data_IF_425195728754
#
_entry.id   IF_425195728754
#
_cell.length_a   1.000
_cell.length_b   1.000
_cell.length_c   1.000
_cell.angle_alpha   90.00
_cell.angle_beta   90.00
_cell.angle_gamma   90.00
#
_symmetry.space_group_name_H-M   'P 1'
#
loop_
_entity.id
_entity.type
_entity.pdbx_description
1 polymer ?
#
# COMPACT_ATOMS: atom_id res chain seq x y z
N UNK A 1 15.98 8.22 2.83
CA UNK A 1 14.52 7.93 3.52
C UNK A 1 13.39 8.76 3.54
N UNK A 2 12.32 8.00 3.27
CA UNK A 2 11.34 8.64 3.19
C UNK A 2 10.20 8.11 4.31
N UNK A 3 10.65 7.28 5.46
CA UNK A 3 9.41 7.42 5.94
C UNK A 3 8.98 8.47 6.91
N UNK A 4 7.62 8.23 6.87
CA UNK A 4 7.01 9.53 7.94
C UNK A 4 6.30 10.69 6.89
N UNK A 5 6.66 10.21 5.26
CA UNK A 5 6.14 10.89 4.34
C UNK A 5 4.96 10.76 3.49
N UNK A 6 4.33 11.55 3.14
CA UNK A 6 3.33 10.96 1.73
C UNK A 6 4.33 10.29 0.99
N UNK A 7 3.50 9.32 0.46
CA UNK A 7 3.98 8.60 -1.12
C UNK A 7 3.99 9.39 -2.33
N UNK A 8 5.07 9.17 -3.34
CA UNK A 8 4.64 10.03 -4.44
C UNK A 8 3.49 9.90 -5.48
N UNK A 9 3.47 8.53 -5.27
CA UNK A 9 2.06 7.83 -6.04
C UNK A 9 0.56 8.24 -5.34
N UNK A 10 0.52 8.64 -4.12
CA UNK A 10 -0.47 8.72 -3.51
C UNK A 10 -1.38 9.47 -4.09
N UNK A 11 -2.63 8.98 -4.42
CA UNK A 11 -3.64 9.84 -4.83
C UNK A 11 -4.06 11.31 -3.97
N UNK A 12 -4.11 12.45 -4.49
CA UNK A 12 -4.81 13.46 -3.79
C UNK A 12 -6.36 13.54 -4.21
N UNK A 13 -6.79 14.56 -3.65
CA UNK A 13 -8.67 15.10 -3.59
C UNK A 13 -8.18 16.32 -4.30
N UNK A 14 -9.62 17.18 -4.29
CA UNK A 14 -10.43 16.74 -4.30
C UNK A 14 -11.38 15.83 -5.02
N UNK A 15 -12.23 15.35 -4.84
CA UNK A 15 -13.05 14.15 -6.02
C UNK A 15 -13.33 15.22 -7.41
N UNK A 16 -14.33 14.40 -8.19
CA UNK A 16 -14.53 15.48 -9.09
C UNK A 16 -15.84 16.04 -8.56
N UNK A 17 -16.53 15.64 -7.51
CA UNK A 17 -17.93 16.56 -6.97
C UNK A 17 -17.52 17.00 -5.87
N UNK A 18 -15.83 17.71 -5.98
CA UNK A 18 -15.15 18.62 -4.86
C UNK A 18 -15.54 18.22 -3.24
N UNK A 19 -15.52 16.77 -3.01
CA UNK A 19 -15.60 16.68 -1.96
C UNK A 19 -14.11 16.65 -1.37
N UNK A 20 -13.82 16.22 -0.07
CA UNK A 20 -12.38 16.34 0.68
C UNK A 20 -12.17 14.56 0.39
N UNK A 21 -11.46 14.47 0.17
CA UNK A 21 -10.25 13.24 -0.06
C UNK A 21 -8.99 13.19 0.06
N UNK A 22 -8.00 12.18 0.57
CA UNK A 22 -8.39 10.88 0.79
C UNK A 22 -9.05 11.55 2.64
N UNK A 23 -9.92 10.21 3.20
CA UNK A 23 -10.00 10.40 4.83
C UNK A 23 -9.22 10.27 5.74
N UNK A 24 -8.36 9.21 5.37
CA UNK A 24 -7.57 8.70 6.30
C UNK A 24 -5.53 8.18 5.69
N UNK A 25 -4.91 8.33 6.34
CA UNK A 25 -3.61 7.83 5.42
C UNK A 25 -3.21 6.89 6.60
N UNK A 26 -2.37 5.87 5.68
CA UNK A 26 -1.82 4.15 6.70
C UNK A 26 -0.88 4.37 5.81
N UNK A 27 0.22 3.40 6.64
CA UNK A 27 1.38 2.40 5.95
C UNK A 27 1.19 1.84 4.65
N UNK A 28 1.65 2.40 3.76
CA UNK A 28 1.60 1.37 2.35
C UNK A 28 2.64 1.58 1.46
N UNK A 29 3.79 2.66 2.16
CA UNK A 29 5.44 2.18 1.45
C UNK A 29 5.93 1.09 1.92
N UNK A 30 6.91 0.28 0.82
CA UNK A 30 7.43 -0.44 1.39
C UNK A 30 7.26 -1.46 2.78
N UNK A 31 5.89 -2.19 2.24
CA UNK A 31 5.17 -2.80 3.00
C UNK A 31 5.70 -4.34 2.80
N UNK A 32 6.32 -5.36 3.96
CA UNK A 32 6.53 -6.73 3.46
C UNK A 32 5.45 -7.18 3.91
N UNK A 33 4.71 -8.02 2.57
CA UNK A 33 4.02 -8.97 3.77
C UNK A 33 3.58 -10.45 2.41
N UNK A 34 2.59 -11.37 2.52
CA UNK A 34 2.57 -12.53 2.21
C UNK A 34 2.76 -12.22 0.43
N UNK A 35 2.48 -13.01 -0.20
CA UNK A 35 2.58 -13.02 -1.52
C UNK A 35 2.16 -14.41 -2.01
N UNK A 36 1.10 -14.70 -3.20
CA UNK A 36 0.38 -15.51 -3.79
C UNK A 36 2.02 -16.65 -4.06
N UNK A 37 1.74 -17.77 -3.91
CA UNK A 37 2.85 -18.93 -4.24
C UNK A 37 3.00 -18.93 -5.50
N UNK A 38 1.74 -18.92 -6.57
CA UNK A 38 2.35 -18.28 -7.96
C UNK A 38 3.04 -17.01 -8.54
N UNK A 39 2.68 -15.77 -7.80
CA UNK A 39 3.61 -15.17 -7.66
C UNK A 39 4.71 -15.16 -7.81
N UNK A 40 5.11 -15.63 -6.19
CA UNK A 40 6.77 -16.33 -5.90
C UNK A 40 7.20 -17.14 -6.41
N UNK A 41 6.53 -18.27 -7.24
CA UNK A 41 7.30 -18.66 -8.18
C UNK A 41 7.56 -18.16 -9.28
N UNK A 42 6.89 -16.92 -9.93
CA UNK A 42 6.71 -16.61 -11.10
C UNK A 42 8.19 -15.57 -10.62
N UNK A 43 8.86 -14.96 -9.69
CA UNK A 43 9.75 -13.97 -9.38
C UNK A 43 10.62 -15.25 -8.83
N UNK A 44 10.59 -16.07 -9.07
CA UNK A 44 11.76 -17.55 -8.47
C UNK A 44 12.39 -17.00 -7.11
N UNK A 45 10.92 -16.90 -6.34
CA UNK A 45 11.44 -16.28 -4.83
C UNK A 45 11.51 -17.62 -3.91
N UNK A 46 12.32 -18.20 -3.03
CA UNK A 46 11.73 -19.12 -2.09
C UNK A 46 10.90 -19.32 -1.25
N UNK A 47 10.65 -17.90 -0.58
CA UNK A 47 9.24 -17.68 0.21
C UNK A 47 8.15 -16.80 -0.70
N UNK A 48 6.97 -17.37 0.18
CA UNK A 48 5.76 -16.44 -0.22
C UNK A 48 5.73 -15.08 0.08
N UNK A 49 6.73 -13.99 0.40
CA UNK A 49 6.94 -12.73 0.91
C UNK A 49 7.61 -11.89 0.33
N UNK A 50 6.88 -10.99 -0.22
CA UNK A 50 8.06 -9.62 -0.86
C UNK A 50 7.68 -8.09 -0.30
N UNK A 51 8.44 -7.23 -0.18
CA UNK A 51 8.16 -5.84 -0.14
C UNK A 51 7.41 -5.36 -1.29
N UNK A 52 5.95 -4.62 -0.99
CA UNK A 52 5.27 -3.69 -2.05
C UNK A 52 5.15 -2.40 -1.70
N UNK A 53 5.06 -1.38 -2.33
CA UNK A 53 4.33 0.03 -2.13
C UNK A 53 3.50 0.10 -2.63
N UNK A 54 2.60 1.10 -2.32
CA UNK A 54 0.86 1.77 -2.62
C UNK A 54 -0.29 1.72 -1.63
N UNK A 55 -1.22 2.71 -1.97
CA UNK A 55 -2.44 2.70 -1.53
C UNK A 55 -3.24 1.33 -1.02
N UNK A 56 -2.64 0.17 -2.18
CA UNK A 56 -3.56 -1.35 -1.95
C UNK A 56 -2.81 -1.48 -0.54
N UNK A 57 -1.66 -1.16 -0.60
CA UNK A 57 -1.42 -1.69 1.28
C UNK A 57 -1.65 -1.04 2.00
N UNK A 58 -1.68 0.59 2.06
CA UNK A 58 -2.18 1.11 3.09
C UNK A 58 -3.96 0.65 3.55
N UNK A 59 -4.68 0.62 2.66
CA UNK A 59 -6.10 -0.17 2.49
C UNK A 59 -6.37 -1.14 3.87
N UNK A 60 -5.45 -2.12 3.37
CA UNK A 60 -5.85 -3.22 4.49
C UNK A 60 -4.57 -3.15 6.09
N UNK A 61 -3.81 -2.09 5.82
CA UNK A 61 -3.94 -1.54 7.20
C UNK A 61 -4.84 -0.71 7.98
N UNK A 62 -5.43 -0.03 7.70
CA UNK A 62 -6.35 0.74 8.28
C UNK A 62 -7.40 0.03 8.00
N UNK A 63 -7.60 -0.93 7.79
CA UNK A 63 -9.32 -2.31 7.57
C UNK A 63 -8.44 -2.71 9.07
N UNK A 64 -7.54 -3.19 9.60
CA UNK A 64 -7.01 -3.86 10.36
C UNK A 64 -7.13 -3.19 11.54
N UNK A 65 -6.89 -1.75 11.42
CA UNK A 65 -7.20 -0.93 12.51
C UNK A 65 -8.57 -0.82 13.61
N UNK A 66 -9.88 -1.04 12.73
CA UNK A 66 -11.18 -0.74 12.71
C UNK A 66 -11.95 -2.20 12.87
#
# INVERSE_FOLDING_TARGET
>A
ATAGTLSSFSAFGPTGDLLFKPQISGIGGFVYSTISSFAAAQQKMNDAYAAYSGTSMACPYVAGYV
#
